data_IF_302889837501
#
_entry.id   IF_302889837501
#
_cell.length_a   1.000
_cell.length_b   1.000
_cell.length_c   1.000
_cell.angle_alpha   90.00
_cell.angle_beta   90.00
_cell.angle_gamma   90.00
#
_symmetry.space_group_name_H-M   'P 1'
#
loop_
_entity.id
_entity.type
_entity.pdbx_description
1 polymer ?
#
# COMPACT_ATOMS: atom_id res chain seq x y z
N UNK A 1 -18.41 -1.31 33.83
CA UNK A 1 -17.87 -0.33 32.86
C UNK A 1 -17.66 -0.96 31.64
N UNK A 2 -18.65 -0.59 30.35
CA UNK A 2 -18.03 -1.28 29.67
C UNK A 2 -16.91 -1.36 28.70
N UNK A 3 -16.14 -2.11 28.83
CA UNK A 3 -14.74 -1.94 27.95
C UNK A 3 -15.04 -2.21 26.67
N UNK A 4 -15.36 -0.72 25.74
CA UNK A 4 -15.57 -1.39 24.28
C UNK A 4 -14.76 -2.22 23.23
N UNK A 5 -15.04 -2.91 22.82
CA UNK A 5 -14.69 -3.46 21.44
C UNK A 5 -13.95 -3.46 20.57
N UNK A 6 -14.32 -1.97 20.22
CA UNK A 6 -13.33 -1.03 19.03
C UNK A 6 -12.20 -1.06 19.51
N UNK A 7 -11.56 -1.05 18.10
CA UNK A 7 -10.06 -0.68 18.52
C UNK A 7 -9.48 0.99 19.03
N UNK A 8 -8.95 0.85 19.77
CA UNK A 8 -8.79 2.65 20.33
C UNK A 8 -8.48 3.52 19.31
N UNK A 9 -7.80 2.42 18.49
CA UNK A 9 -6.16 3.20 17.77
C UNK A 9 -7.04 4.17 15.76
N UNK A 10 -7.94 3.54 15.90
CA UNK A 10 -9.16 3.42 14.66
C UNK A 10 -9.32 5.21 14.27
N UNK A 11 -8.96 5.51 13.62
CA UNK A 11 -9.52 6.65 13.32
C UNK A 11 -10.92 7.46 13.08
N UNK A 12 -11.87 8.25 13.96
CA UNK A 12 -13.40 8.43 14.17
C UNK A 12 -14.09 8.79 12.73
N UNK A 13 -13.26 9.07 11.43
CA UNK A 13 -13.67 9.23 10.04
C UNK A 13 -13.82 8.15 9.60
N UNK A 14 -12.37 7.52 9.72
CA UNK A 14 -12.40 5.94 8.94
C UNK A 14 -13.34 4.89 9.56
N UNK A 15 -13.81 4.94 10.77
CA UNK A 15 -14.72 4.39 11.46
C UNK A 15 -15.80 4.50 11.12
N UNK A 16 -16.32 5.70 11.09
CA UNK A 16 -17.71 5.68 10.00
C UNK A 16 -18.47 5.96 9.07
N UNK A 17 -16.87 5.69 8.23
CA UNK A 17 -17.33 5.77 6.76
C UNK A 17 -17.18 3.77 6.58
N UNK A 18 -16.43 3.38 7.03
CA UNK A 18 -16.32 1.92 6.80
C UNK A 18 -17.80 1.35 7.56
N UNK A 19 -18.14 2.05 8.55
CA UNK A 19 -19.21 1.36 9.68
C UNK A 19 -20.49 1.55 8.44
N UNK A 20 -20.31 2.69 7.57
CA UNK A 20 -21.55 2.93 6.76
C UNK A 20 -21.83 2.33 5.78
N UNK A 21 -20.61 1.96 5.03
CA UNK A 21 -20.07 0.70 4.18
C UNK A 21 -20.88 -0.76 4.79
N UNK A 22 -19.93 -1.54 5.35
CA UNK A 22 -20.45 -2.65 6.09
C UNK A 22 -21.93 -2.74 6.55
N UNK A 23 -22.60 -1.79 6.92
CA UNK A 23 -23.88 -1.64 7.68
C UNK A 23 -23.69 -2.11 8.85
N UNK A 24 -22.73 -1.97 9.46
CA UNK A 24 -22.80 -1.68 10.95
C UNK A 24 -22.73 -0.80 11.89
N UNK A 25 -23.57 -0.84 12.34
CA UNK A 25 -24.27 0.90 13.10
C UNK A 25 -23.83 0.86 14.58
N UNK A 26 -23.61 -0.51 14.99
CA UNK A 26 -23.06 -1.37 16.65
C UNK A 26 -22.00 -0.70 16.49
N UNK A 27 -21.15 0.21 17.35
CA UNK A 27 -19.61 -0.08 17.96
C UNK A 27 -19.44 -1.13 18.44
N UNK A 28 -19.51 -2.74 18.66
CA UNK A 28 -19.17 -3.03 19.68
C UNK A 28 -19.24 -4.29 18.45
N UNK A 29 -20.59 -4.63 17.94
CA UNK A 29 -20.42 -5.56 16.66
C UNK A 29 -18.95 -5.56 15.69
N UNK A 30 -19.29 -3.43 15.00
CA UNK A 30 -18.03 -3.33 14.51
C UNK A 30 -16.89 -3.75 15.42
N UNK A 31 -16.34 -3.77 16.45
CA UNK A 31 -15.25 -4.01 17.20
C UNK A 31 -14.85 -5.46 17.06
N UNK A 32 -16.40 -6.48 17.26
CA UNK A 32 -16.09 -8.17 16.90
C UNK A 32 -16.36 -8.54 15.58
N UNK A 33 -16.29 -8.01 14.73
CA UNK A 33 -16.29 -7.79 12.87
C UNK A 33 -14.65 -7.51 12.82
N UNK A 34 -14.30 -6.43 13.06
CA UNK A 34 -12.64 -5.89 13.01
C UNK A 34 -11.86 -7.11 13.75
N UNK A 35 -12.01 -7.46 14.89
CA UNK A 35 -11.31 -8.38 15.85
C UNK A 35 -11.33 -9.41 14.79
N UNK A 36 -12.13 -10.17 14.58
CA UNK A 36 -12.68 -11.47 13.84
C UNK A 36 -11.77 -11.19 12.65
N UNK A 37 -11.87 -10.47 11.67
CA UNK A 37 -10.88 -10.08 10.55
C UNK A 37 -9.61 -10.10 10.87
N UNK A 38 -8.76 -9.55 11.98
CA UNK A 38 -7.59 -9.33 12.50
C UNK A 38 -7.14 -10.58 12.68
N UNK A 39 -8.33 -11.64 13.65
CA UNK A 39 -7.32 -12.69 13.62
C UNK A 39 -7.32 -13.71 12.50
N UNK A 40 -8.24 -13.67 11.52
CA UNK A 40 -7.81 -13.96 9.78
C UNK A 40 -6.98 -13.81 9.69
N UNK A 41 -6.51 -12.94 9.24
CA UNK A 41 -5.40 -12.09 8.47
C UNK A 41 -3.84 -12.72 9.34
N UNK A 42 -4.03 -12.66 10.93
CA UNK A 42 -3.14 -13.48 11.20
C UNK A 42 -2.76 -14.84 11.30
N UNK A 43 -3.52 -15.78 10.81
CA UNK A 43 -3.52 -17.09 10.18
C UNK A 43 -2.76 -17.44 9.06
N UNK A 44 -1.92 -16.44 8.22
CA UNK A 44 -1.03 -16.33 7.15
C UNK A 44 0.03 -15.20 7.31
N UNK A 45 1.15 -15.98 6.80
CA UNK A 45 1.93 -14.97 6.86
C UNK A 45 2.97 -14.26 7.90
N UNK A 46 3.45 -13.39 7.89
CA UNK A 46 4.52 -12.55 9.05
C UNK A 46 3.44 -11.53 9.84
N UNK A 47 3.16 -11.53 10.94
CA UNK A 47 2.29 -10.72 12.04
C UNK A 47 2.67 -8.96 11.35
N UNK A 48 2.01 -8.59 10.55
CA UNK A 48 2.64 -7.22 9.91
C UNK A 48 1.71 -6.20 10.71
N UNK A 49 2.42 -4.97 11.57
CA UNK A 49 2.02 -4.48 12.48
C UNK A 49 1.04 -3.85 11.75
N UNK A 50 0.71 -3.58 10.58
CA UNK A 50 -0.83 -3.14 10.11
C UNK A 50 -2.21 -3.77 10.55
N UNK A 51 -1.93 -5.04 10.27
CA UNK A 51 -2.85 -5.59 11.30
C UNK A 51 -2.82 -5.74 12.46
N UNK A 52 -2.38 -5.77 13.52
CA UNK A 52 -2.18 -5.32 14.58
C UNK A 52 -2.63 -4.52 15.25
N UNK A 53 -2.43 -2.63 14.35
CA UNK A 53 -2.78 -1.59 14.34
C UNK A 53 -4.25 -1.35 14.15
N UNK A 54 -5.11 -1.91 12.99
CA UNK A 54 -5.97 -2.38 12.30
C UNK A 54 -5.83 -1.03 11.47
N UNK A 55 -4.89 -1.25 10.77
CA UNK A 55 -4.90 -0.22 9.35
C UNK A 55 -5.39 -0.98 8.11
N UNK A 56 -5.52 -2.02 8.35
CA UNK A 56 -6.36 -2.71 6.98
C UNK A 56 -7.61 -2.46 6.89
N UNK A 57 -8.28 -1.70 7.91
CA UNK A 57 -9.91 -1.35 7.65
C UNK A 57 -9.61 0.08 7.03
N UNK A 58 -8.81 0.38 6.44
CA UNK A 58 -8.86 1.75 5.74
C UNK A 58 -7.65 2.05 4.82
N UNK A 59 -8.05 2.52 3.77
CA UNK A 59 -7.32 3.00 2.92
C UNK A 59 -6.76 4.93 3.38
N UNK A 60 -5.39 4.73 3.32
CA UNK A 60 -4.63 6.05 3.72
C UNK A 60 -4.61 6.66 2.25
N UNK A 61 -4.89 6.60 1.45
CA UNK A 61 -4.58 7.26 0.22
C UNK A 61 -5.38 8.43 -0.18
N UNK A 62 -6.08 8.34 0.30
CA UNK A 62 -7.10 9.54 0.60
C UNK A 62 -6.32 10.89 1.44
N UNK A 63 -5.70 10.78 2.12
CA UNK A 63 -4.40 11.92 2.79
C UNK A 63 -3.49 11.85 2.45
N UNK A 64 -3.25 11.44 1.25
CA UNK A 64 -1.89 11.95 0.54
C UNK A 64 -2.36 12.79 -0.65
N UNK A 65 -1.27 13.91 -0.74
CA UNK A 65 -1.03 15.11 -1.88
C UNK A 65 -1.45 14.51 -3.31
N UNK A 66 -1.11 13.32 -3.67
CA UNK A 66 -1.35 13.07 -5.46
C UNK A 66 -3.06 12.28 -4.94
N UNK A 67 -3.86 12.54 -3.81
CA UNK A 67 -4.83 11.51 -4.35
C UNK A 67 -6.14 12.09 -5.33
N UNK A 68 -5.74 13.68 -5.52
CA UNK A 68 -7.08 14.46 -6.44
C UNK A 68 -6.51 13.95 -7.64
N UNK A 69 -5.09 13.92 -7.93
CA UNK A 69 -4.32 13.96 -9.22
C UNK A 69 -4.76 12.31 -9.71
N UNK A 70 -4.70 11.17 -8.89
CA UNK A 70 -5.35 9.82 -9.42
C UNK A 70 -6.80 9.99 -9.47
N UNK A 71 -8.03 10.59 -9.14
CA UNK A 71 -9.13 10.64 -9.21
C UNK A 71 -9.21 11.29 -10.40
N UNK A 72 -8.54 12.24 -11.09
CA UNK A 72 -8.75 13.00 -11.91
C UNK A 72 -8.38 11.97 -12.93
N UNK A 73 -7.32 11.19 -13.32
CA UNK A 73 -6.68 10.41 -13.94
C UNK A 73 -8.05 9.11 -14.02
N UNK A 74 -8.81 8.79 -12.71
CA UNK A 74 -9.70 7.53 -13.16
C UNK A 74 -10.73 8.20 -13.83
N UNK A 75 -11.09 9.36 -13.68
CA UNK A 75 -12.38 9.96 -14.13
C UNK A 75 -12.42 10.42 -15.42
N UNK A 76 -11.26 10.68 -16.00
CA UNK A 76 -10.64 11.27 -17.14
C UNK A 76 -10.05 10.89 -18.40
N UNK A 77 -9.21 9.95 -17.68
CA UNK A 77 -7.94 9.45 -19.20
C UNK A 77 -8.80 8.34 -19.83
N UNK A 78 -8.76 7.97 -20.54
CA UNK A 78 -9.29 6.90 -21.63
C UNK A 78 -8.51 5.76 -21.40
N UNK A 79 -7.13 5.69 -20.60
CA UNK A 79 -7.11 4.17 -20.45
C UNK A 79 -6.31 4.44 -19.02
N UNK A 80 -7.27 4.61 -17.65
CA UNK A 80 -6.88 5.05 -16.61
C UNK A 80 -6.61 3.87 -16.05
N UNK A 81 -6.26 2.50 -16.28
CA UNK A 81 -5.80 1.36 -15.46
C UNK A 81 -4.79 1.79 -14.38
N UNK A 82 -5.42 0.98 -13.21
CA UNK A 82 -4.71 1.51 -12.37
C UNK A 82 -4.44 0.17 -11.24
N UNK A 83 -2.99 -0.24 -10.62
CA UNK A 83 -2.64 -1.06 -10.29
C UNK A 83 -2.07 -1.40 -8.76
N UNK A 84 -2.97 -1.58 -7.95
CA UNK A 84 -2.49 -1.28 -6.00
C UNK A 84 -1.18 -2.41 -5.81
N UNK A 85 -0.63 -2.61 -5.30
CA UNK A 85 0.89 -3.49 -5.10
C UNK A 85 0.37 -3.55 -3.44
N UNK A 86 -0.36 -4.50 -2.56
CA UNK A 86 -0.49 -4.75 -1.57
C UNK A 86 -1.29 -4.13 -0.75
N UNK A 87 -2.74 -4.53 -1.95
CA UNK A 87 -4.15 -3.75 -2.04
C UNK A 87 -4.72 -3.26 -0.73
N UNK A 88 -4.61 -2.23 -1.03
CA UNK A 88 -5.78 -1.19 0.71
C UNK A 88 -6.19 0.04 -0.24
N UNK A 89 -6.07 0.46 -1.45
CA UNK A 89 -6.55 1.34 -2.25
C UNK A 89 -8.24 1.40 -2.19
N UNK A 90 -8.95 2.74 -2.30
CA UNK A 90 -10.28 3.28 -2.05
C UNK A 90 -10.49 4.69 -3.02
N UNK A 91 -11.77 4.35 -3.34
CA UNK A 91 -12.16 6.08 -4.55
C UNK A 91 -11.91 6.14 -5.72
N UNK A 92 -10.81 4.81 -6.32
CA UNK A 92 -10.67 5.31 -7.33
C UNK A 92 -11.86 4.49 -8.50
N UNK A 93 -11.98 4.30 -9.30
CA UNK A 93 -13.23 3.90 -10.14
C UNK A 93 -12.63 2.57 -10.17
N UNK A 94 -13.66 2.29 -9.67
CA UNK A 94 -13.73 -0.17 -9.93
C UNK A 94 -13.29 -0.73 -10.94
N UNK A 95 -13.71 -0.28 -12.51
CA UNK A 95 -13.84 -0.67 -13.18
C UNK A 95 -12.70 -0.50 -13.68
N UNK A 96 -11.42 0.32 -13.38
CA UNK A 96 -10.45 0.40 -13.54
C UNK A 96 -9.35 -0.22 -12.70
N UNK A 97 -9.40 0.10 -11.36
CA UNK A 97 -8.80 -1.30 -10.63
C UNK A 97 -8.49 -2.74 -10.75
N UNK A 98 -6.85 -2.76 -10.49
CA UNK A 98 -6.83 -4.30 -10.36
C UNK A 98 -5.64 -3.94 -9.00
N UNK A 99 -6.03 -4.29 -7.94
CA UNK A 99 -5.30 -5.60 -7.03
C UNK A 99 -4.39 -6.43 -6.84
N UNK A 100 -3.57 -5.95 -6.32
CA UNK A 100 -2.34 -7.65 -6.14
C UNK A 100 -2.09 -7.63 -4.90
N UNK A 101 -2.18 -9.08 -3.94
CA UNK A 101 -1.30 -9.36 -3.05
C UNK A 101 -0.95 -10.84 -3.13
N UNK A 102 0.57 -11.16 -2.58
CA UNK A 102 1.15 -12.65 -2.90
C UNK A 102 0.01 -13.16 -2.24
N UNK A 103 -1.02 -13.42 -1.33
CA UNK A 103 -1.49 -13.94 -0.95
C UNK A 103 -3.13 -14.16 -0.96
N UNK A 104 -3.47 -15.16 -1.41
CA UNK A 104 -5.23 -15.37 -1.87
C UNK A 104 -5.72 -14.95 -0.50
N UNK A 105 -5.20 -15.40 0.29
CA UNK A 105 -6.08 -15.29 2.04
C UNK A 105 -6.23 -13.54 2.66
N UNK A 106 -5.18 -12.96 2.07
CA UNK A 106 -5.23 -11.15 2.68
C UNK A 106 -6.58 -10.90 1.92
N UNK A 107 -6.41 -10.89 0.37
CA UNK A 107 -7.86 -11.06 -0.64
C UNK A 107 -9.43 -11.22 0.02
N UNK A 108 -9.15 -12.73 0.03
CA UNK A 108 -10.54 -13.41 1.02
C UNK A 108 -10.88 -12.88 2.45
N UNK A 109 -9.70 -12.42 3.07
CA UNK A 109 -9.46 -11.26 4.06
C UNK A 109 -10.47 -10.16 3.98
N UNK A 110 -9.93 -9.55 2.90
CA UNK A 110 -10.67 -7.86 2.32
C UNK A 110 -12.39 -8.05 2.08
N UNK A 111 -12.46 -9.47 1.31
CA UNK A 111 -14.27 -9.00 0.71
C UNK A 111 -14.89 -9.55 2.58
N UNK A 112 -14.08 -10.15 2.91
CA UNK A 112 -15.29 -10.51 4.48
C UNK A 112 -15.01 -9.28 5.66
N UNK A 113 -13.94 -8.39 4.98
CA UNK A 113 -13.93 -7.02 6.04
C UNK A 113 -14.97 -6.38 5.03
N UNK A 114 -14.97 -6.14 4.08
CA UNK A 114 -16.22 -5.55 3.17
C UNK A 114 -17.38 -5.89 3.59
N UNK A 115 -17.43 -7.24 3.64
CA UNK A 115 -18.76 -7.71 3.60
C UNK A 115 -19.41 -8.11 2.24
N UNK A 116 -17.99 -8.16 1.03
CA UNK A 116 -18.38 -8.58 -0.38
C UNK A 116 -18.24 -9.38 -0.25
N UNK A 117 -18.91 -9.95 -1.97
CA UNK A 117 -18.89 -11.35 -2.45
C UNK A 117 -17.59 -11.33 -3.58
N UNK A 118 -16.72 -12.19 -4.08
CA UNK A 118 -16.25 -12.75 -5.60
C UNK A 118 -17.28 -12.24 -6.14
N UNK A 119 -16.92 -11.39 -7.25
CA UNK A 119 -17.77 -10.97 -8.81
C UNK A 119 -18.80 -9.76 -8.16
N UNK A 120 -19.02 -9.05 -6.91
CA UNK A 120 -19.77 -8.33 -6.70
C UNK A 120 -19.68 -7.33 -6.94
N UNK A 121 -18.23 -7.06 -7.29
CA UNK A 121 -16.94 -5.65 -7.59
C UNK A 121 -16.60 -6.10 -8.62
N UNK A 122 -16.30 -4.60 -9.89
CA UNK A 122 -15.83 -4.79 -10.90
C UNK A 122 -14.36 -4.68 -10.29
N UNK A 123 -14.00 -4.90 -9.17
CA UNK A 123 -12.37 -4.56 -9.21
C UNK A 123 -11.82 -6.14 -9.17
N UNK A 124 -10.49 -5.83 -10.25
CA UNK A 124 -9.68 -7.40 -10.71
C UNK A 124 -8.71 -7.50 -9.67
N UNK A 125 -8.61 -8.35 -8.90
CA UNK A 125 -7.73 -9.14 -8.18
C UNK A 125 -6.73 -10.01 -8.81
N UNK A 126 -5.55 -9.77 -7.94
CA UNK A 126 -4.56 -10.66 -8.67
C UNK A 126 -3.78 -11.16 -7.58
N UNK A 127 -3.62 -12.59 -7.50
CA UNK A 127 -2.58 -13.23 -6.71
C UNK A 127 -1.67 -13.63 -7.18
N UNK A 128 0.01 -13.02 -6.21
CA UNK A 128 1.11 -13.24 -6.88
C UNK A 128 1.61 -12.19 -6.51
N UNK A 129 3.36 -12.62 -6.41
CA UNK A 129 4.44 -11.59 -5.84
C UNK A 129 5.10 -11.20 -7.12
N UNK A 130 5.28 -9.70 -7.09
CA UNK A 130 5.46 -8.86 -8.27
C UNK A 130 6.79 -9.18 -8.47
N UNK A 131 7.84 -9.87 -7.91
CA UNK A 131 8.72 -10.29 -8.79
C UNK A 131 9.14 -11.95 -8.89
N UNK A 132 8.09 -12.30 -9.20
CA UNK A 132 7.70 -13.84 -9.74
C UNK A 132 7.85 -13.20 -11.19
N UNK A 133 8.36 -14.22 -12.13
CA UNK A 133 8.15 -13.38 -13.71
C UNK A 133 6.76 -14.52 -14.04
N UNK A 134 5.99 -15.30 -13.02
CA UNK A 134 4.76 -16.11 -13.61
C UNK A 134 3.88 -14.84 -13.01
N UNK A 135 4.10 -13.87 -12.31
CA UNK A 135 2.90 -13.06 -12.30
C UNK A 135 3.09 -11.95 -13.02
N UNK A 136 4.35 -11.56 -13.77
CA UNK A 136 3.86 -10.33 -15.20
C UNK A 136 3.87 -11.13 -16.00
N UNK A 137 3.49 -12.54 -16.24
CA UNK A 137 2.66 -12.93 -17.22
C UNK A 137 1.38 -13.12 -17.14
N UNK A 138 0.74 -13.23 -16.07
CA UNK A 138 -0.52 -12.75 -15.32
C UNK A 138 -1.07 -11.26 -15.82
N UNK A 139 0.16 -10.37 -16.08
CA UNK A 139 -0.11 -8.99 -16.44
C UNK A 139 -0.02 -8.89 -17.63
N UNK A 140 0.65 -9.59 -19.10
CA UNK A 140 1.28 -9.77 -19.75
C UNK A 140 -0.34 -8.75 -21.17
N UNK A 141 -1.08 -8.91 -20.40
CA UNK A 141 -2.06 -8.28 -21.53
C UNK A 141 -1.90 -6.48 -21.25
N UNK A 142 -1.14 -6.41 -19.90
CA UNK A 142 -1.37 -4.90 -19.53
C UNK A 142 0.08 -4.08 -19.63
N UNK A 143 1.10 -4.83 -20.16
CA UNK A 143 1.90 -4.56 -20.00
C UNK A 143 2.20 -3.36 -20.89
N UNK A 144 2.63 -2.15 -20.68
CA UNK A 144 2.86 -0.34 -20.79
C UNK A 144 1.74 0.01 -20.96
N UNK A 145 0.66 -0.38 -20.51
CA UNK A 145 -0.54 -0.01 -20.35
C UNK A 145 -1.32 0.75 -18.86
N UNK A 146 -0.47 0.68 -18.37
CA UNK A 146 -0.93 1.18 -17.06
C UNK A 146 -0.72 2.15 -16.64
N UNK A 147 -1.66 2.91 -16.55
CA UNK A 147 -1.76 5.00 -16.10
C UNK A 147 -0.95 5.00 -14.87
N UNK A 148 -1.11 3.77 -13.65
CA UNK A 148 -0.91 4.45 -12.12
C UNK A 148 -0.18 2.85 -11.82
N UNK A 149 0.96 3.11 -11.05
CA UNK A 149 0.73 2.12 -10.14
C UNK A 149 1.09 2.45 -8.84
N UNK A 150 0.39 2.27 -7.71
CA UNK A 150 0.21 2.15 -6.37
C UNK A 150 1.00 1.38 -5.50
N UNK A 151 2.17 1.83 -4.42
CA UNK A 151 2.44 1.17 -3.58
C UNK A 151 2.46 1.89 -2.13
N UNK A 152 1.57 1.61 -1.53
CA UNK A 152 1.36 2.04 -0.46
C UNK A 152 1.42 1.22 0.84
N UNK A 153 2.61 1.85 1.09
CA UNK A 153 3.39 1.32 2.55
C UNK A 153 4.44 -0.63 1.82
N UNK A 154 4.69 -0.37 0.39
CA UNK A 154 5.31 -2.12 0.95
C UNK A 154 6.75 -1.63 0.71
N UNK A 155 7.60 -0.59 -0.39
CA UNK A 155 8.22 -0.51 -0.57
C UNK A 155 9.46 -0.61 0.58
N UNK A 156 9.13 0.05 2.32
CA UNK A 156 10.12 0.19 2.76
C UNK A 156 10.36 -1.64 3.51
N UNK A 157 9.27 -2.67 3.17
CA UNK A 157 9.36 -3.95 3.47
C UNK A 157 10.70 -4.57 2.98
N UNK A 158 11.44 -4.04 1.75
CA UNK A 158 12.20 -4.22 1.16
C UNK A 158 14.01 -4.32 2.02
N UNK A 159 14.46 -5.22 1.72
CA UNK A 159 15.71 -5.97 2.80
C UNK A 159 16.73 -5.36 1.81
N UNK A 160 16.81 -4.46 1.02
CA UNK A 160 18.39 -3.84 0.31
C UNK A 160 17.94 -2.98 -0.66
N UNK A 161 18.98 -2.33 -1.38
CA UNK A 161 18.50 -1.58 -2.92
C UNK A 161 18.59 -2.24 -3.86
N UNK A 162 19.15 -3.19 -3.86
CA UNK A 162 19.00 -3.82 -5.25
C UNK A 162 17.18 -4.79 -5.49
N UNK A 163 16.55 -5.18 -3.97
CA UNK A 163 15.57 -5.40 -4.19
C UNK A 163 14.18 -4.32 -4.41
N UNK A 164 14.46 -3.07 -3.64
CA UNK A 164 14.02 -1.84 -4.58
C UNK A 164 13.66 -1.69 -5.66
N UNK A 165 14.99 -1.58 -6.70
CA UNK A 165 15.81 -1.87 -8.00
C UNK A 165 14.87 -2.85 -8.97
N UNK A 166 14.86 -3.83 -8.67
CA UNK A 166 14.07 -5.06 -8.84
C UNK A 166 12.39 -4.74 -9.26
N UNK A 167 12.37 -4.14 -7.96
CA UNK A 167 10.53 -3.64 -7.88
C UNK A 167 10.14 -2.44 -8.65
N UNK A 168 11.43 -1.50 -9.10
CA UNK A 168 10.68 -0.46 -10.00
C UNK A 168 11.00 -1.09 -11.39
N UNK A 169 11.77 -1.85 -11.69
CA UNK A 169 11.89 -2.96 -13.40
C UNK A 169 10.48 -3.19 -13.81
N UNK A 170 10.31 -3.66 -12.38
CA UNK A 170 9.06 -4.97 -12.24
C UNK A 170 7.84 -3.93 -12.57
N UNK A 171 7.43 -2.49 -11.94
CA UNK A 171 6.74 -1.87 -12.24
C UNK A 171 7.08 -0.87 -13.85
N UNK A 172 8.00 -0.92 -14.12
CA UNK A 172 7.90 -0.02 -15.34
C UNK A 172 7.72 -0.70 -16.61
N UNK A 173 7.57 -2.13 -16.22
CA UNK A 173 7.33 -3.04 -17.52
C UNK A 173 5.69 -3.06 -17.49
N UNK A 174 5.15 -2.26 -16.64
CA UNK A 174 4.06 -2.35 -16.35
C UNK A 174 2.97 -1.06 -16.69
N UNK A 175 4.38 0.05 -16.34
CA UNK A 175 3.98 1.30 -17.05
C UNK A 175 3.59 1.77 -18.07
N UNK A 176 2.98 2.36 -18.80
CA UNK A 176 2.90 3.28 -19.99
C UNK A 176 3.85 4.57 -20.09
N UNK A 177 4.28 5.00 -21.19
CA UNK A 177 5.09 6.35 -21.17
C UNK A 177 4.37 7.24 -20.08
N UNK A 178 5.01 8.10 -19.47
CA UNK A 178 4.21 9.20 -18.40
C UNK A 178 3.30 8.37 -17.78
N UNK A 179 3.51 7.26 -17.39
CA UNK A 179 2.44 6.83 -16.13
C UNK A 179 3.35 7.09 -15.06
N UNK A 180 2.42 6.60 -14.07
CA UNK A 180 2.82 7.39 -12.90
C UNK A 180 3.13 5.72 -11.45
N UNK A 181 4.36 6.34 -10.88
CA UNK A 181 4.46 5.21 -9.90
C UNK A 181 4.28 6.06 -9.12
N UNK A 182 3.21 6.19 -7.74
CA UNK A 182 2.99 6.88 -6.94
C UNK A 182 2.62 5.79 -5.55
N UNK A 183 3.37 5.87 -4.28
CA UNK A 183 3.50 5.38 -3.13
C UNK A 183 3.82 6.68 -1.97
N UNK A 184 3.92 5.45 -0.75
CA UNK A 184 4.00 6.00 0.52
C UNK A 184 5.12 4.93 1.17
N UNK A 185 6.07 5.50 1.99
CA UNK A 185 7.02 4.58 2.20
C UNK A 185 7.67 5.26 3.35
N UNK A 186 8.63 4.59 3.85
CA UNK A 186 9.70 4.78 5.31
C UNK A 186 11.41 5.15 4.65
N UNK A 187 11.67 6.30 4.70
CA UNK A 187 13.11 6.75 4.11
C UNK A 187 13.30 7.20 5.23
N UNK A 188 14.85 7.28 5.45
CA UNK A 188 15.86 7.69 6.64
C UNK A 188 16.72 9.05 5.71
N UNK A 189 17.22 9.63 6.63
CA UNK A 189 18.41 10.66 5.90
C UNK A 189 19.35 10.05 4.99
N UNK A 190 19.90 8.57 5.48
CA UNK A 190 21.11 7.78 5.12
C UNK A 190 20.79 6.24 5.04
N UNK A 191 21.58 5.73 3.80
CA UNK A 191 20.67 4.08 4.28
C UNK A 191 21.55 3.65 5.56
N UNK A 192 20.64 2.95 6.42
CA UNK A 192 21.05 2.34 7.45
C UNK A 192 20.39 0.61 7.64
N UNK A 193 21.14 0.28 8.23
CA UNK A 193 20.50 -1.57 8.77
C UNK A 193 19.95 -0.80 10.32
N UNK A 194 18.69 -1.53 10.87
CA UNK A 194 18.94 -0.97 12.34
C UNK A 194 17.82 -2.13 12.77
N UNK A 195 18.89 -2.76 14.20
CA UNK A 195 17.96 -3.92 14.39
C UNK A 195 16.71 -3.23 15.40
N UNK A 196 16.22 -4.32 15.62
CA UNK A 196 14.63 -3.71 16.36
C UNK A 196 14.28 -4.84 17.06
N UNK A 197 15.29 -4.74 18.26
CA UNK A 197 15.16 -6.01 19.44
C UNK A 197 14.47 -7.36 19.09
N UNK A 198 13.55 -8.00 18.93
CA UNK A 198 12.96 -8.83 18.55
C UNK A 198 12.61 -9.13 17.00
N UNK A 199 12.27 -8.22 16.51
CA UNK A 199 12.15 -7.94 15.17
C UNK A 199 12.64 -7.79 14.17
N UNK A 200 14.14 -8.37 14.18
CA UNK A 200 15.27 -9.00 13.49
C UNK A 200 16.02 -7.42 12.83
N UNK A 201 16.29 -7.37 11.98
CA UNK A 201 16.65 -6.03 11.00
C UNK A 201 15.54 -6.01 10.11
N UNK A 202 15.94 -4.21 10.03
CA UNK A 202 14.92 -3.39 9.08
C UNK A 202 16.21 -2.54 8.18
N UNK A 203 16.16 -2.91 6.77
CA UNK A 203 16.56 -2.05 5.79
C UNK A 203 15.94 -0.26 5.90
N UNK A 204 16.38 0.71 5.88
CA UNK A 204 16.09 1.82 5.68
C UNK A 204 17.01 3.06 4.43
N UNK A 205 16.41 2.93 3.76
CA UNK A 205 16.93 3.93 2.27
C UNK A 205 16.67 5.20 2.57
N UNK A 206 18.09 6.20 2.39
CA UNK A 206 18.07 7.12 2.50
C UNK A 206 17.28 7.73 1.26
N UNK A 207 16.72 9.45 1.50
CA UNK A 207 16.00 9.67 0.79
C UNK A 207 16.64 10.20 -0.42
N UNK A 208 18.02 10.56 -0.45
CA UNK A 208 18.69 10.53 -1.36
C UNK A 208 18.97 9.45 -2.65
N UNK A 209 19.45 8.50 -1.71
CA UNK A 209 19.62 7.35 -2.54
C UNK A 209 18.07 6.30 -3.09
N UNK A 210 16.88 6.63 -2.42
CA UNK A 210 15.79 6.35 -3.06
C UNK A 210 15.16 7.45 -4.85
N UNK A 211 15.77 8.85 -4.25
CA UNK A 211 15.82 9.59 -5.75
C UNK A 211 16.29 9.09 -6.56
N UNK A 212 17.67 8.91 -6.54
CA UNK A 212 18.67 8.15 -6.87
C UNK A 212 17.92 7.15 -8.30
N UNK A 213 17.68 6.20 -7.22
CA UNK A 213 17.80 5.03 -7.38
C UNK A 213 15.87 5.05 -8.62
N UNK A 214 15.25 5.74 -8.59
CA UNK A 214 14.39 6.15 -9.24
C UNK A 214 14.72 6.80 -10.72
N UNK A 215 15.69 7.67 -10.19
CA UNK A 215 15.99 8.37 -11.60
C UNK A 215 17.16 7.13 -12.63
N UNK A 216 17.41 6.47 -11.79
CA UNK A 216 18.14 5.46 -12.67
C UNK A 216 17.66 4.43 -13.31
N UNK A 217 16.12 4.62 -12.99
CA UNK A 217 15.33 3.41 -13.94
C UNK A 217 14.35 3.82 -14.77
N UNK A 218 14.44 5.52 -15.29
CA UNK A 218 14.11 6.02 -15.97
C UNK A 218 12.75 6.70 -15.16
N UNK A 219 12.50 7.28 -14.02
CA UNK A 219 11.73 7.97 -13.69
C UNK A 219 11.55 9.30 -13.44
N UNK A 220 11.28 10.39 -13.53
CA UNK A 220 11.26 12.09 -13.37
C UNK A 220 10.08 12.60 -12.85
N UNK A 221 10.13 14.10 -12.52
CA UNK A 221 9.30 14.87 -12.53
C UNK A 221 8.72 14.44 -11.18
N UNK A 222 9.64 14.13 -10.12
CA UNK A 222 9.23 13.95 -8.80
C UNK A 222 8.19 15.11 -7.99
N UNK A 223 7.62 14.53 -7.04
CA UNK A 223 6.92 15.32 -5.69
C UNK A 223 7.50 14.54 -4.90
N UNK A 224 7.49 14.76 -3.86
CA UNK A 224 7.95 14.37 -2.42
C UNK A 224 7.37 15.03 -1.20
N UNK A 225 6.72 14.32 -0.64
CA UNK A 225 6.55 15.32 1.08
C UNK A 225 6.82 14.31 2.29
N UNK A 226 7.81 14.80 2.85
CA UNK A 226 7.92 13.77 4.35
C UNK A 226 6.74 14.96 5.40
N UNK A 227 6.49 13.35 6.16
CA UNK A 227 5.77 13.96 7.46
C UNK A 227 6.77 12.88 8.59
N UNK A 228 6.72 14.00 9.89
CA UNK A 228 7.41 13.20 10.64
C UNK A 228 7.55 12.15 10.89
N UNK A 229 8.37 11.01 11.06
CA UNK A 229 7.91 9.84 11.66
C UNK A 229 8.52 9.42 13.43
N UNK A 230 7.64 9.42 14.31
CA UNK A 230 7.93 8.80 16.03
C UNK A 230 8.48 7.28 15.39
N UNK A 231 9.85 7.58 15.87
CA UNK A 231 10.58 6.70 16.47
C UNK A 231 9.84 5.29 17.26
N UNK A 232 10.65 4.16 17.26
CA UNK A 232 9.96 2.74 18.29
C UNK A 232 10.94 2.96 18.98
N UNK A 233 10.59 2.48 20.54
CA UNK A 233 11.64 2.70 21.65
C UNK A 233 12.56 1.63 21.39
N UNK A 234 12.77 0.61 20.39
CA UNK A 234 13.07 -0.46 19.92
C UNK A 234 14.69 0.02 18.65
N UNK A 235 14.20 1.05 18.62
CA UNK A 235 14.75 1.83 17.29
C UNK A 235 15.92 2.76 17.82
N UNK A 236 17.03 3.03 17.17
CA UNK A 236 18.09 3.80 17.91
C UNK A 236 17.72 5.24 17.77
N UNK A 237 17.93 5.84 19.01
CA UNK A 237 17.69 7.35 19.25
C UNK A 237 17.80 8.39 18.44
N UNK A 238 18.56 8.36 17.73
CA UNK A 238 19.67 8.95 16.81
C UNK A 238 19.33 8.84 15.19
N UNK A 239 18.02 7.87 14.61
CA UNK A 239 17.90 7.16 13.49
C UNK A 239 17.15 8.51 13.34
N UNK A 240 16.81 9.23 12.16
CA UNK A 240 16.14 10.21 11.24
C UNK A 240 15.55 9.23 10.49
N UNK A 241 14.43 9.24 10.51
CA UNK A 241 13.49 8.58 9.44
C UNK A 241 12.12 9.19 9.49
N UNK A 242 11.87 8.99 7.98
CA UNK A 242 10.15 9.97 8.02
C UNK A 242 9.52 9.06 7.03
N UNK A 243 7.82 9.41 6.91
CA UNK A 243 6.96 9.26 5.94
C UNK A 243 7.20 9.74 4.72
N UNK A 244 7.91 9.10 3.68
CA UNK A 244 7.16 9.27 2.20
C UNK A 244 6.24 9.02 1.65
N UNK A 245 5.74 10.40 1.18
CA UNK A 245 4.63 9.90 0.16
C UNK A 245 5.41 10.68 -1.28
N UNK A 246 5.32 10.24 -2.30
CA UNK A 246 5.74 10.74 -3.96
C UNK A 246 4.62 10.05 -4.52
N UNK A 247 5.07 11.12 -5.71
CA UNK A 247 4.71 10.83 -7.46
C UNK A 247 6.56 10.75 -8.21
N UNK A 248 6.08 9.84 -9.08
CA UNK A 248 7.38 9.90 -10.33
C UNK A 248 6.34 9.18 -11.40
N UNK A 249 7.06 10.39 -12.11
CA UNK A 249 6.75 10.03 -13.68
C UNK A 249 7.59 9.02 -14.48
N UNK A 250 7.11 7.73 -15.41
CA UNK A 250 7.94 6.95 -15.97
C UNK A 250 8.30 7.52 -16.99
N UNK A 251 9.49 8.10 -17.66
CA UNK A 251 9.87 8.40 -19.01
C UNK A 251 10.68 7.49 -19.51
N UNK A 252 10.95 6.36 -20.12
CA UNK A 252 11.48 5.63 -20.77
C UNK A 252 12.90 5.93 -21.50
#
# INVERSE_FOLDING_TARGET
MSNSLLPVKMDPKARRFYADYVGITDPDELGRHLNKIRTKLCQEGPIYRCIDQFKFAYSRMCRRFFYETLLRIGKHHPSPWLLDIGCCADGYPADYLMGTDISKHFIECGYDLCRDSQGSLPIRFLVGNVFDASFLDTMSDHYHQIAVVYAGSLIHLFHSTDRIREFLQRVKWLLRPGGLLVGAHVVSDHNVRVKRGSRGYKDYIGLYEFRHLLKSEGFTDFEMQLDERRLYDDEPKDLVAFWLSFTAVYQP
#
